data_IF_755339158668
#
_entry.id   IF_755339158668
#
_cell.length_a   1.000
_cell.length_b   1.000
_cell.length_c   1.000
_cell.angle_alpha   90.00
_cell.angle_beta   90.00
_cell.angle_gamma   90.00
#
_symmetry.space_group_name_H-M   'P 1'
#
loop_
_entity.id
_entity.type
_entity.pdbx_description
1 polymer ?
#
# COMPACT_ATOMS: atom_id res chain seq x y z
N UNK A 1 4.53 -18.88 -20.73
CA UNK A 1 3.24 -18.55 -19.73
C UNK A 1 2.67 -20.08 -18.61
N UNK A 2 3.04 -19.37 -17.39
CA UNK A 2 2.75 -20.17 -16.55
C UNK A 2 1.04 -19.89 -16.39
N UNK A 3 0.07 -21.67 -16.38
CA UNK A 3 -1.55 -21.53 -16.51
C UNK A 3 -1.99 -21.20 -15.32
N UNK A 4 -1.15 -20.44 -14.38
CA UNK A 4 -1.43 -19.93 -13.10
C UNK A 4 -1.62 -18.67 -12.80
N UNK A 5 -2.41 -18.23 -12.19
CA UNK A 5 -2.75 -16.85 -11.71
C UNK A 5 -2.51 -17.19 -9.77
N UNK A 6 -1.92 -16.27 -8.76
CA UNK A 6 -2.02 -16.52 -7.84
C UNK A 6 -2.62 -15.34 -6.95
N UNK A 7 -3.69 -15.58 -6.22
CA UNK A 7 -4.19 -14.55 -4.94
C UNK A 7 -2.90 -14.31 -4.34
N UNK A 8 -2.49 -12.95 -3.78
CA UNK A 8 -1.54 -13.21 -2.96
C UNK A 8 -2.31 -12.31 -1.97
N UNK A 9 -2.26 -12.53 -0.73
CA UNK A 9 -3.09 -12.23 0.46
C UNK A 9 -2.14 -11.77 1.28
N UNK A 10 -1.53 -10.73 1.63
CA UNK A 10 -1.07 -9.52 2.75
C UNK A 10 -1.33 -9.37 3.97
N UNK A 11 -0.75 -10.23 4.93
CA UNK A 11 -0.84 -9.73 5.93
C UNK A 11 -2.20 -9.54 6.70
N UNK A 12 -2.56 -8.41 7.56
CA UNK A 12 -4.16 -8.53 8.79
C UNK A 12 -4.42 -7.83 7.18
N UNK A 13 -3.90 -6.40 6.61
CA UNK A 13 -5.05 -5.81 5.69
C UNK A 13 -5.68 -6.96 4.15
N UNK A 14 -5.01 -7.50 4.17
CA UNK A 14 -5.36 -8.96 3.15
C UNK A 14 -6.19 -9.36 3.39
N UNK A 15 -6.03 -10.48 4.73
CA UNK A 15 -7.07 -11.00 5.72
C UNK A 15 -8.84 -10.39 5.78
N UNK A 16 -8.44 -9.11 6.32
CA UNK A 16 -9.50 -8.69 6.67
C UNK A 16 -10.06 -8.21 4.77
N UNK A 17 -9.83 -7.91 3.81
CA UNK A 17 -10.25 -7.62 2.57
C UNK A 17 -10.70 -8.95 1.93
N UNK A 18 -10.24 -10.50 2.20
CA UNK A 18 -10.41 -11.30 1.74
C UNK A 18 -11.71 -11.96 2.19
N UNK A 19 -12.47 -11.47 3.60
CA UNK A 19 -13.74 -11.89 3.94
C UNK A 19 -14.94 -11.27 3.03
N UNK A 20 -14.85 -10.76 1.95
CA UNK A 20 -15.61 -9.88 1.97
C UNK A 20 -15.41 -10.37 0.11
N UNK A 21 -14.76 -11.31 0.03
CA UNK A 21 -14.33 -11.97 -1.63
C UNK A 21 -14.92 -13.38 -1.22
N UNK A 22 -15.59 -13.95 -2.24
CA UNK A 22 -15.98 -15.07 -2.52
C UNK A 22 -15.70 -16.31 -3.37
N UNK A 23 -14.18 -16.53 -2.41
CA UNK A 23 -13.17 -17.46 -3.89
C UNK A 23 -13.23 -18.73 -3.21
N UNK A 24 -13.19 -19.60 -4.31
CA UNK A 24 -13.05 -21.25 -4.24
C UNK A 24 -12.02 -21.31 -3.24
N UNK A 25 -11.94 -22.22 -2.63
CA UNK A 25 -10.90 -23.62 -1.95
C UNK A 25 -10.12 -23.48 -2.95
N UNK A 26 -8.93 -23.47 -3.02
CA UNK A 26 -7.63 -24.25 -3.95
C UNK A 26 -6.46 -24.25 -2.94
N UNK A 27 -5.44 -24.53 -3.82
CA UNK A 27 -3.70 -24.80 -3.18
C UNK A 27 -3.66 -23.68 -3.08
N UNK A 28 -3.00 -24.01 -1.64
CA UNK A 28 -2.21 -22.31 -0.88
C UNK A 28 -1.54 -22.96 -0.01
N UNK A 29 -0.73 -21.82 0.35
CA UNK A 29 0.65 -21.60 1.06
C UNK A 29 0.57 -20.20 1.81
N UNK A 30 0.77 -20.82 3.41
CA UNK A 30 1.24 -19.20 4.35
C UNK A 30 2.79 -18.84 4.00
N UNK A 31 2.63 -17.35 3.96
CA UNK A 31 3.74 -17.02 3.94
C UNK A 31 4.38 -16.62 5.02
N UNK A 32 5.75 -16.33 4.87
CA UNK A 32 6.47 -15.61 5.78
C UNK A 32 5.83 -14.61 6.47
N UNK A 33 5.88 -13.97 5.99
CA UNK A 33 4.96 -12.14 5.98
C UNK A 33 3.51 -12.26 6.97
N UNK A 34 3.34 -13.69 6.93
CA UNK A 34 1.56 -13.77 7.71
C UNK A 34 0.52 -13.64 6.82
N UNK A 35 1.25 -13.91 5.48
CA UNK A 35 -0.03 -13.45 4.42
C UNK A 35 -0.36 -14.65 3.63
N UNK A 36 -1.25 -15.27 2.63
CA UNK A 36 -1.92 -16.44 1.87
C UNK A 36 -1.31 -16.19 0.51
N UNK A 37 -0.94 -17.13 0.10
CA UNK A 37 -1.09 -17.43 -1.32
C UNK A 37 -2.03 -18.45 -1.75
N UNK A 38 -2.79 -17.88 -2.68
CA UNK A 38 -3.88 -18.97 -3.07
C UNK A 38 -3.99 -18.40 -4.91
N UNK A 39 -3.62 -20.34 -5.46
CA UNK A 39 -3.13 -20.40 -6.50
C UNK A 39 -4.39 -20.90 -7.47
N UNK A 40 -4.37 -20.49 -8.66
CA UNK A 40 -5.65 -20.95 -9.40
C UNK A 40 -5.00 -21.28 -10.87
N UNK A 41 -5.86 -21.51 -11.67
CA UNK A 41 -5.53 -22.27 -12.60
C UNK A 41 -6.41 -21.31 -13.77
N UNK A 42 -5.30 -20.97 -14.83
CA UNK A 42 -6.31 -19.51 -15.65
C UNK A 42 -6.30 -20.44 -17.44
N UNK A 43 -7.34 -20.12 -17.98
CA UNK A 43 -7.49 -20.37 -19.08
C UNK A 43 -6.97 -19.54 -20.13
N UNK A 44 -6.98 -18.25 -20.05
CA UNK A 44 -7.11 -16.83 -20.75
C UNK A 44 -5.58 -16.08 -19.89
N UNK A 45 -4.34 -15.58 -20.70
CA UNK A 45 -3.86 -14.46 -20.04
C UNK A 45 -4.39 -13.51 -19.07
N UNK A 46 -3.42 -13.90 -18.24
CA UNK A 46 -4.08 -13.10 -16.80
C UNK A 46 -2.74 -12.06 -16.74
N UNK A 47 -2.95 -10.45 -16.85
CA UNK A 47 -1.61 -10.01 -15.92
C UNK A 47 -1.66 -9.86 -14.66
N UNK A 48 -0.51 -9.65 -13.99
CA UNK A 48 -0.54 -9.37 -12.88
C UNK A 48 -1.11 -8.08 -12.49
N UNK A 49 -1.83 -7.83 -11.53
CA UNK A 49 -2.19 -6.69 -10.35
C UNK A 49 -1.83 -6.44 -9.51
N UNK A 50 -1.47 -5.76 -8.84
CA UNK A 50 -1.40 -4.68 -7.09
C UNK A 50 -2.61 -4.41 -6.93
N UNK A 51 -3.20 -4.43 -5.98
CA UNK A 51 -4.13 -3.80 -5.26
C UNK A 51 -5.12 -3.79 -5.26
N UNK A 52 -5.39 -4.85 -5.76
CA UNK A 52 -6.99 -4.93 -6.74
C UNK A 52 -7.70 -4.90 -5.78
N UNK A 53 -7.55 -5.26 -4.18
CA UNK A 53 -8.21 -4.78 -3.11
C UNK A 53 -6.97 -4.43 -2.13
N UNK A 54 -7.51 -4.01 -1.04
CA UNK A 54 -6.57 -3.79 0.04
C UNK A 54 -5.65 -4.45 0.61
N UNK A 55 -4.57 -4.94 0.61
CA UNK A 55 -3.51 -5.78 0.85
C UNK A 55 -3.90 -7.04 0.08
N UNK A 56 -4.54 -6.91 -1.24
CA UNK A 56 -4.82 -7.69 -1.93
C UNK A 56 -3.89 -8.05 -3.29
N UNK A 57 -3.24 -8.89 -3.52
CA UNK A 57 -2.51 -8.30 -5.36
C UNK A 57 -2.72 -9.62 -6.22
N UNK A 58 -2.43 -9.64 -7.63
CA UNK A 58 -2.91 -10.78 -8.61
C UNK A 58 -1.67 -11.19 -8.88
N UNK A 59 -0.76 -12.26 -8.89
CA UNK A 59 0.38 -12.79 -9.83
C UNK A 59 0.38 -14.25 -10.63
N UNK A 60 0.41 -13.48 -11.53
CA UNK A 60 0.12 -13.91 -13.29
C UNK A 60 1.47 -13.37 -14.36
N UNK A 61 0.48 -13.47 -15.24
CA UNK A 61 2.06 -13.54 -16.46
C UNK A 61 2.83 -12.50 -16.27
N UNK A 62 4.35 -12.41 -16.33
CA UNK A 62 5.26 -10.93 -15.88
C UNK A 62 5.23 -11.20 -14.67
N UNK A 63 4.76 -12.06 -13.52
CA UNK A 63 5.09 -11.97 -12.13
C UNK A 63 5.80 -13.09 -11.75
N UNK A 64 5.87 -12.92 -10.39
CA UNK A 64 6.50 -14.41 -9.96
C UNK A 64 5.85 -14.43 -8.37
N UNK A 65 5.80 -15.48 -7.26
CA UNK A 65 5.86 -15.48 -6.08
C UNK A 65 6.85 -16.90 -5.72
N UNK A 66 7.03 -16.44 -4.70
CA UNK A 66 8.17 -17.54 -3.94
C UNK A 66 6.92 -18.98 -3.22
N UNK A 67 7.73 -19.72 -3.61
CA UNK A 67 7.24 -21.11 -2.74
C UNK A 67 7.50 -22.00 -2.25
N UNK A 68 6.56 -22.44 -1.31
CA UNK A 68 7.60 -23.80 -0.41
C UNK A 68 8.35 -24.38 -0.79
N UNK A 69 9.21 -25.11 -0.36
CA UNK A 69 9.76 -24.67 1.51
C UNK A 69 10.56 -23.73 1.27
N UNK A 70 10.38 -22.29 0.88
CA UNK A 70 11.25 -21.25 0.81
C UNK A 70 11.39 -20.64 2.58
N UNK A 71 12.36 -19.68 2.94
CA UNK A 71 12.77 -19.09 3.86
C UNK A 71 12.56 -17.68 3.54
N UNK A 72 11.44 -16.99 4.35
CA UNK A 72 11.30 -15.30 4.38
C UNK A 72 12.22 -14.53 5.01
N UNK A 73 12.40 -13.34 4.56
CA UNK A 73 13.72 -12.56 5.83
C UNK A 73 12.97 -12.07 7.02
N UNK A 74 12.10 -12.56 7.58
CA UNK A 74 11.49 -12.90 8.60
C UNK A 74 11.66 -13.97 9.50
N UNK A 75 12.39 -14.42 9.18
CA UNK A 75 12.69 -16.04 9.86
C UNK A 75 12.13 -17.27 9.53
N UNK A 76 10.52 -16.90 9.40
CA UNK A 76 9.89 -17.98 9.11
C UNK A 76 9.74 -18.29 7.30
N UNK A 77 9.30 -20.01 7.94
CA UNK A 77 9.20 -20.74 6.39
C UNK A 77 7.28 -20.33 5.47
N UNK A 78 7.71 -20.63 4.45
CA UNK A 78 6.39 -20.85 3.73
C UNK A 78 6.28 -22.25 3.06
N UNK A 79 5.32 -22.56 3.94
CA UNK A 79 4.43 -23.89 4.57
C UNK A 79 2.92 -23.89 3.24
N UNK A 80 2.95 -25.14 2.84
CA UNK A 80 1.72 -25.48 2.58
C UNK A 80 0.53 -25.27 3.26
N UNK A 81 -0.49 -24.74 3.15
CA UNK A 81 -1.66 -24.61 4.42
C UNK A 81 -2.52 -25.90 3.27
N UNK A 82 -3.11 -25.59 2.13
CA UNK A 82 -4.02 -26.36 2.00
C UNK A 82 -3.50 -27.49 0.36
N UNK A 83 -3.71 -28.56 0.40
CA UNK A 83 -2.71 -28.83 -0.83
C UNK A 83 -3.85 -29.92 -1.55
N UNK A 84 -4.50 -29.01 -2.43
CA UNK A 84 -5.68 -29.45 -3.03
C UNK A 84 -5.32 -29.02 -4.92
N UNK A 85 -6.20 -29.58 -5.84
CA UNK A 85 -6.18 -29.12 -7.04
C UNK A 85 -6.30 -27.95 -7.15
N UNK A 86 -5.91 -27.21 -8.48
CA UNK A 86 -6.37 -25.73 -8.65
C UNK A 86 -8.17 -25.38 -8.78
N UNK A 87 -8.88 -24.42 -8.24
CA UNK A 87 -9.76 -24.09 -8.39
C UNK A 87 -9.44 -23.14 -9.74
N UNK A 88 -10.12 -23.00 -10.69
CA UNK A 88 -10.48 -22.08 -11.80
C UNK A 88 -10.47 -20.70 -11.22
N UNK A 89 -9.75 -19.57 -11.83
CA UNK A 89 -9.50 -17.89 -11.63
C UNK A 89 -10.83 -17.43 -11.99
N UNK A 90 -11.53 -16.59 -10.99
CA UNK A 90 -12.59 -15.89 -11.67
C UNK A 90 -11.58 -14.63 -11.10
N UNK A 91 -11.92 -13.73 -12.42
CA UNK A 91 -11.12 -12.44 -12.71
C UNK A 91 -12.62 -11.46 -12.44
N UNK A 92 -13.52 -11.80 -12.49
CA UNK A 92 -14.56 -11.02 -12.09
C UNK A 92 -14.88 -10.85 -10.63
N UNK A 93 -14.45 -11.40 -9.56
CA UNK A 93 -14.50 -11.12 -8.41
C UNK A 93 -13.38 -10.18 -7.81
N UNK A 94 -12.11 -9.45 -8.58
CA UNK A 94 -11.45 -8.71 -8.28
C UNK A 94 -11.52 -7.01 -9.59
N UNK A 95 -13.00 -7.43 -10.10
CA UNK A 95 -13.57 -6.59 -11.18
C UNK A 95 -14.28 -5.74 -10.36
N UNK A 96 -13.40 -4.61 -9.38
CA UNK A 96 -14.18 -3.61 -8.48
C UNK A 96 -14.96 -2.92 -9.86
N UNK A 97 -15.97 -2.71 -9.17
CA UNK A 97 -17.14 -1.22 -9.99
C UNK A 97 -16.12 -0.50 -10.09
N UNK A 98 -15.46 0.41 -11.14
CA UNK A 98 -14.61 1.40 -10.76
C UNK A 98 -14.62 2.30 -9.56
N UNK A 99 -14.14 2.02 -8.93
CA UNK A 99 -13.96 3.37 -7.79
C UNK A 99 -13.23 4.42 -8.50
N UNK A 100 -14.05 5.56 -8.87
CA UNK A 100 -13.85 6.74 -9.60
C UNK A 100 -12.45 7.11 -8.79
N UNK A 101 -11.19 6.18 -8.54
CA UNK A 101 -9.61 7.23 -8.78
C UNK A 101 -9.44 7.21 -10.32
N UNK A 102 -9.76 8.39 -9.98
CA UNK A 102 -9.71 9.32 -11.61
C UNK A 102 -8.21 8.54 -12.31
N UNK A 103 -8.71 8.33 -13.42
CA UNK A 103 -8.00 8.55 -14.57
C UNK A 103 -7.36 9.99 -15.31
N UNK A 104 -8.28 10.97 -14.64
CA UNK A 104 -7.62 12.37 -14.62
C UNK A 104 -6.78 11.90 -13.24
N UNK A 105 -5.33 13.32 -13.65
CA UNK A 105 -5.14 12.95 -12.38
C UNK A 105 -5.54 13.90 -11.40
N UNK A 106 -5.79 12.73 -10.43
CA UNK A 106 -6.26 13.31 -9.20
C UNK A 106 -5.76 14.44 -8.46
N UNK A 107 -6.11 15.38 -7.62
CA UNK A 107 -6.04 16.73 -7.53
C UNK A 107 -4.37 16.95 -6.89
N UNK A 108 -3.60 15.79 -6.88
CA UNK A 108 -2.18 15.86 -7.15
C UNK A 108 -1.34 15.91 -8.25
N UNK A 109 -1.81 14.99 -9.45
CA UNK A 109 -1.34 15.00 -10.55
C UNK A 109 -1.53 16.24 -11.39
N UNK A 110 -2.63 16.86 -10.79
CA UNK A 110 -3.05 18.46 -11.04
C UNK A 110 -1.59 19.09 -10.82
N UNK A 111 -1.72 19.12 -9.68
CA UNK A 111 -0.77 20.20 -8.59
C UNK A 111 0.50 20.08 -9.44
N UNK A 112 0.81 19.22 -9.23
CA UNK A 112 2.46 18.67 -9.94
C UNK A 112 2.96 19.45 -11.56
N UNK A 113 2.22 19.57 -11.94
CA UNK A 113 2.25 20.16 -13.44
C UNK A 113 2.76 21.78 -13.65
N UNK A 114 2.40 22.10 -11.86
CA UNK A 114 2.75 23.42 -11.18
C UNK A 114 1.44 24.62 -11.18
N UNK A 115 1.39 25.32 -10.38
CA UNK A 115 0.59 25.92 -10.23
C UNK A 115 0.74 27.74 -10.21
N UNK A 116 -0.27 28.46 -10.44
CA UNK A 116 -0.36 29.44 -10.39
C UNK A 116 -0.08 30.73 -9.08
N UNK A 117 0.51 32.16 -8.73
CA UNK A 117 0.63 32.74 -7.69
C UNK A 117 -1.09 32.80 -6.80
N UNK A 118 -1.08 32.47 -5.57
CA UNK A 118 -2.06 32.52 -5.04
C UNK A 118 -2.81 31.18 -4.34
N UNK A 119 -2.09 30.17 -4.92
CA UNK A 119 -2.56 28.54 -4.64
C UNK A 119 -1.26 27.71 -4.49
N UNK A 120 0.62 28.29 -4.76
CA UNK A 120 1.41 28.14 -4.14
C UNK A 120 1.57 27.27 -3.04
N UNK A 121 1.41 28.27 -2.16
CA UNK A 121 1.60 27.85 -0.73
C UNK A 121 0.96 26.77 -0.18
N UNK A 122 -0.51 26.98 -0.88
CA UNK A 122 -1.23 26.07 -0.07
C UNK A 122 -1.18 24.70 -0.47
N UNK A 123 -0.48 24.48 -1.73
CA UNK A 123 0.05 23.24 -2.39
C UNK A 123 0.86 22.60 -2.01
N UNK A 124 1.86 23.50 -1.67
CA UNK A 124 3.48 22.96 -0.98
C UNK A 124 2.91 22.41 0.29
N UNK A 125 2.13 23.08 0.96
CA UNK A 125 2.07 22.42 2.59
C UNK A 125 1.47 21.11 2.12
N UNK A 126 0.02 21.04 1.27
CA UNK A 126 0.10 19.32 1.33
C UNK A 126 0.71 18.28 0.17
N UNK A 127 1.03 19.07 -0.49
CA UNK A 127 2.43 18.07 -1.16
C UNK A 127 3.75 17.17 -0.34
N UNK A 128 4.15 18.69 0.44
CA UNK A 128 4.33 17.75 1.63
C UNK A 128 4.08 16.98 2.30
N UNK A 129 2.59 17.65 3.12
CA UNK A 129 2.19 16.66 4.18
C UNK A 129 2.50 14.49 3.05
N UNK A 130 1.66 14.96 2.32
CA UNK A 130 1.17 13.84 1.63
C UNK A 130 2.73 12.92 1.26
N UNK A 131 3.78 13.66 0.90
CA UNK A 131 5.08 12.80 0.89
C UNK A 131 5.69 12.27 2.33
N UNK A 132 5.61 13.17 3.50
CA UNK A 132 5.61 13.24 4.66
C UNK A 132 4.82 11.71 5.25
N UNK A 133 3.49 11.59 4.68
CA UNK A 133 2.34 9.99 4.93
C UNK A 133 2.89 9.33 4.30
N UNK A 134 3.75 9.33 3.37
CA UNK A 134 4.19 8.41 2.63
C UNK A 134 5.85 7.62 2.93
N UNK A 135 6.06 8.90 4.50
CA UNK A 135 6.90 7.75 5.33
C UNK A 135 8.30 8.46 4.70
N UNK A 136 8.50 9.57 3.64
CA UNK A 136 9.97 10.18 2.60
C UNK A 136 10.61 11.58 4.16
N UNK A 137 11.78 11.30 3.94
CA UNK A 137 12.46 12.36 5.00
C UNK A 137 12.47 13.21 4.68
N UNK A 138 13.47 13.68 5.17
CA UNK A 138 12.96 15.58 5.23
C UNK A 138 13.58 16.12 4.11
N UNK A 139 14.43 15.25 3.42
CA UNK A 139 16.22 15.57 2.78
C UNK A 139 15.35 15.01 1.33
N UNK A 140 14.88 13.98 1.20
CA UNK A 140 13.78 13.50 0.15
C UNK A 140 13.07 14.40 -0.15
N UNK A 141 12.06 14.67 1.04
CA UNK A 141 10.60 15.87 0.51
C UNK A 141 11.19 17.04 0.00
N UNK A 142 12.71 17.67 0.85
CA UNK A 142 12.84 18.99 0.49
C UNK A 142 13.70 18.34 -1.77
N UNK A 143 14.06 18.01 -1.93
CA UNK A 143 14.47 17.24 -3.28
C UNK A 143 13.15 17.21 -4.10
N UNK A 144 11.85 16.47 -3.83
CA UNK A 144 10.93 16.57 -4.31
C UNK A 144 10.62 18.01 -4.52
N UNK A 145 9.93 19.00 -3.86
CA UNK A 145 9.40 20.19 -3.31
C UNK A 145 10.34 21.54 -4.01
N UNK A 146 11.62 21.44 -3.91
CA UNK A 146 12.03 22.21 -4.80
C UNK A 146 12.18 21.45 -6.63
N UNK A 147 11.99 20.33 -7.00
CA UNK A 147 12.03 19.91 -8.16
C UNK A 147 10.50 20.67 -8.80
N UNK A 148 9.63 20.59 -7.69
CA UNK A 148 8.32 20.50 -8.15
C UNK A 148 8.25 22.39 -8.13
N UNK A 149 8.83 22.79 -7.30
CA UNK A 149 8.42 24.58 -6.95
C UNK A 149 9.21 24.99 -8.39
N UNK A 150 10.09 24.53 -9.41
CA UNK A 150 10.58 25.35 -10.47
C UNK A 150 9.27 25.26 -11.98
N UNK A 151 7.86 24.14 -11.82
CA UNK A 151 7.24 24.14 -12.50
C UNK A 151 5.82 25.11 -11.99
N UNK A 152 5.86 26.29 -10.94
CA UNK A 152 4.89 26.86 -10.15
C UNK A 152 5.58 28.67 -11.11
N UNK A 153 4.21 29.00 -11.39
CA UNK A 153 4.88 30.50 -11.63
C UNK A 153 3.70 31.61 -10.83
N UNK A 154 4.50 32.71 -10.75
CA UNK A 154 6.10 33.10 -9.85
C UNK A 154 5.90 31.85 -8.80
N UNK A 155 7.55 30.80 -8.73
CA UNK A 155 7.63 29.81 -7.57
C UNK A 155 8.15 30.37 -6.76
N UNK A 156 7.54 29.87 -5.40
CA UNK A 156 8.23 30.64 -4.25
C UNK A 156 9.33 30.30 -3.88
N UNK A 157 9.74 31.60 -2.92
CA UNK A 157 10.82 31.76 -3.33
C UNK A 157 11.88 30.45 -1.88
N UNK A 158 13.03 30.19 -2.26
CA UNK A 158 13.68 29.29 -1.28
C UNK A 158 13.37 29.38 0.37
N UNK A 159 13.58 30.64 0.63
CA UNK A 159 13.17 30.57 1.93
C UNK A 159 11.39 30.38 3.05
N UNK A 160 10.89 30.30 1.19
CA UNK A 160 9.16 30.37 1.47
C UNK A 160 8.88 29.12 1.61
N UNK A 161 9.62 28.22 0.64
CA UNK A 161 9.09 26.81 0.39
C UNK A 161 10.07 25.83 1.58
N UNK A 162 11.44 26.36 2.03
CA UNK A 162 11.62 25.66 3.30
C UNK A 162 11.44 26.21 4.53
N UNK A 163 10.27 27.03 5.07
CA UNK A 163 9.66 27.38 6.33
C UNK A 163 8.79 26.50 5.70
N UNK A 164 8.03 26.04 4.64
CA UNK A 164 6.66 25.43 4.36
C UNK A 164 7.02 24.20 4.79
N UNK A 165 7.84 23.16 4.55
CA UNK A 165 8.42 21.87 4.29
C UNK A 165 8.70 21.55 6.02
N UNK A 166 9.51 22.25 6.50
CA UNK A 166 9.96 21.79 7.50
C UNK A 166 8.94 22.35 8.83
N UNK A 167 7.83 23.14 8.39
CA UNK A 167 6.50 23.28 9.02
C UNK A 167 5.76 22.22 9.40
N UNK A 168 5.76 21.62 7.73
CA UNK A 168 4.82 20.21 7.85
C UNK A 168 5.27 19.31 8.18
N UNK A 169 6.75 18.88 8.65
CA UNK A 169 7.92 18.42 9.03
C UNK A 169 7.08 17.69 10.69
N UNK A 170 7.57 18.99 11.14
CA UNK A 170 7.25 19.10 12.28
C UNK A 170 5.88 18.99 12.90
N UNK A 171 5.02 19.28 12.17
CA UNK A 171 3.33 18.91 12.26
C UNK A 171 3.00 17.11 11.96
N UNK A 172 3.57 17.05 11.19
CA UNK A 172 3.46 15.15 10.95
C UNK A 172 4.42 14.78 12.01
N UNK A 173 5.22 14.80 12.14
CA UNK A 173 6.24 14.45 13.53
C UNK A 173 5.79 14.53 14.79
N UNK A 174 4.80 15.53 15.25
CA UNK A 174 4.40 15.97 16.56
C UNK A 174 3.30 14.75 16.18
N UNK A 175 2.44 14.31 15.19
CA UNK A 175 0.74 13.54 15.17
C UNK A 175 1.04 12.49 15.18
N UNK A 176 2.65 11.82 14.53
CA UNK A 176 2.95 10.43 14.58
C UNK A 176 3.79 10.28 15.87
N UNK A 177 3.61 11.01 17.12
CA UNK A 177 4.23 10.82 18.29
C UNK A 177 3.12 10.91 19.16
N UNK A 178 1.96 10.59 19.09
CA UNK A 178 1.42 9.51 19.79
C UNK A 178 1.09 8.07 19.82
N UNK A 179 2.92 7.44 20.63
CA UNK A 179 2.84 6.15 20.39
C UNK A 179 1.84 5.81 21.43
N UNK A 180 1.18 4.22 21.50
CA UNK A 180 0.51 4.36 22.32
C UNK A 180 1.34 4.16 23.40
N UNK A 181 1.07 5.21 24.39
CA UNK A 181 2.36 4.96 26.06
C UNK A 181 1.50 3.55 26.43
N UNK A 182 2.35 2.22 26.51
CA UNK A 182 1.54 1.59 27.67
C UNK A 182 3.16 1.32 28.60
N UNK A 183 2.07 2.33 29.56
CA UNK A 183 3.03 2.78 31.05
C UNK A 183 3.14 1.79 31.48
N UNK A 184 2.60 0.54 31.71
CA UNK A 184 2.54 -1.03 32.47
C UNK A 184 2.30 -1.86 31.49
N UNK A 185 2.57 -2.93 31.98
CA UNK A 185 2.27 -4.30 31.56
C UNK A 185 0.75 -5.08 31.44
N UNK A 186 -0.07 -4.28 32.47
CA UNK A 186 -1.30 -4.44 32.69
C UNK A 186 -2.35 -3.83 31.34
N UNK A 187 -1.88 -2.69 30.88
CA UNK A 187 -2.37 -2.00 29.81
C UNK A 187 -1.93 -2.85 28.36
N UNK A 188 -0.63 -3.68 27.97
CA UNK A 188 -0.47 -4.45 26.99
C UNK A 188 -1.64 -5.06 27.35
N UNK A 189 -2.52 -6.37 28.36
CA UNK A 189 -2.58 -7.51 28.19
C UNK A 189 -4.19 -6.91 27.96
N UNK A 190 -4.87 -6.00 28.61
CA UNK A 190 -6.19 -5.42 27.71
C UNK A 190 -6.69 -4.96 26.70
N UNK A 191 -5.01 -4.87 25.78
CA UNK A 191 -5.55 -4.66 24.70
C UNK A 191 -5.64 -5.66 23.96
N UNK A 192 -4.50 -6.82 24.40
CA UNK A 192 -4.71 -8.09 23.91
C UNK A 192 -6.04 -8.88 24.21
N UNK A 193 -6.47 -8.76 24.87
CA UNK A 193 -8.08 -9.37 25.25
C UNK A 193 -8.73 -9.21 24.84
N UNK A 194 -8.93 -7.64 24.15
CA UNK A 194 -9.86 -7.40 23.33
C UNK A 194 -9.97 -7.12 22.10
N UNK A 195 -8.90 -8.09 21.80
CA UNK A 195 -8.71 -8.42 20.45
C UNK A 195 -9.54 -10.11 20.05
N UNK A 196 -9.91 -10.31 21.18
CA UNK A 196 -10.51 -12.42 21.01
C UNK A 196 -11.89 -11.80 21.31
N UNK A 197 -12.86 -11.38 20.45
CA UNK A 197 -14.12 -11.74 20.56
C UNK A 197 -14.76 -11.50 19.34
#
# INVERSE_FOLDING_TARGET
>A
ISKVAVVDVDGKEGHASLKDLDLDPTLSALTGGGGIHMYYSISEPTRSRIRVVDGIDIRADGGYVVLPPSLHKSGRWYVWKDVTVLAPFDASLFETKARKGSASPGWSGEALQGVHQGSRSVTAARLAGRYFGLGLDLDEVWMLMTGWNKRNSPPLSTPELDRTVIAIDRKHKAATKDPVQIKTLAQLRTMLEGLGD
#
